data_IF_773009350637
#
_entry.id   IF_773009350637
#
_cell.length_a   1.000
_cell.length_b   1.000
_cell.length_c   1.000
_cell.angle_alpha   90.00
_cell.angle_beta   90.00
_cell.angle_gamma   90.00
#
_symmetry.space_group_name_H-M   'P 1'
#
loop_
_entity.id
_entity.type
_entity.pdbx_description
1 polymer ?
#
# COMPACT_ATOMS: atom_id res chain seq x y z
N UNK A 1 -5.47 20.05 4.12
CA UNK A 1 -5.05 19.20 4.89
C UNK A 1 -5.50 17.38 4.26
N UNK A 2 -4.95 16.56 3.59
CA UNK A 2 -5.74 15.22 3.45
C UNK A 2 -5.83 14.33 4.50
N UNK A 3 -6.95 14.23 4.31
CA UNK A 3 -7.09 12.97 5.68
C UNK A 3 -7.84 11.72 5.12
N UNK A 4 -7.52 10.89 4.89
CA UNK A 4 -7.95 9.50 4.53
C UNK A 4 -7.78 8.81 5.43
N UNK A 5 -9.38 8.29 5.82
CA UNK A 5 -9.73 7.12 6.93
C UNK A 5 -9.71 5.82 6.04
N UNK A 6 -8.51 4.92 7.50
CA UNK A 6 -8.15 4.11 6.31
C UNK A 6 -9.36 3.03 6.53
N UNK A 7 -10.25 2.92 7.51
CA UNK A 7 -11.67 1.53 7.42
C UNK A 7 -12.82 2.18 6.51
N UNK A 8 -12.08 3.64 5.55
CA UNK A 8 -13.06 3.77 3.82
C UNK A 8 -12.51 3.24 3.19
N UNK A 9 -10.83 3.35 3.12
CA UNK A 9 -10.40 2.71 1.79
C UNK A 9 -10.37 1.54 1.16
N UNK A 10 -11.01 1.46 -0.09
CA UNK A 10 -11.26 -0.26 -0.42
C UNK A 10 -10.40 -1.00 -0.67
N UNK A 11 -10.17 -2.10 0.06
CA UNK A 11 -9.32 -3.05 -0.03
C UNK A 11 -9.40 -3.83 -1.53
N UNK A 12 -8.56 -4.21 -1.64
CA UNK A 12 -8.12 -4.85 -2.92
C UNK A 12 -7.09 -6.07 -2.60
N UNK A 13 -7.44 -7.80 -3.34
CA UNK A 13 -6.55 -8.48 -3.81
C UNK A 13 -5.55 -8.43 -4.33
N UNK A 14 -4.47 -8.65 -4.66
CA UNK A 14 -3.40 -9.07 -5.64
C UNK A 14 -3.03 -10.36 -6.11
N UNK A 15 -2.18 -10.39 -7.09
CA UNK A 15 -2.18 -11.63 -7.80
C UNK A 15 -1.28 -12.67 -6.88
N UNK A 16 -0.64 -12.18 -6.00
CA UNK A 16 -0.16 -12.80 -4.62
C UNK A 16 -1.12 -13.55 -3.57
N UNK A 17 -2.07 -12.65 -3.83
CA UNK A 17 -3.38 -13.26 -2.53
C UNK A 17 -2.79 -12.05 -1.43
N UNK A 18 -2.20 -10.98 -1.51
CA UNK A 18 -2.16 -10.31 -0.22
C UNK A 18 -2.85 -9.44 -0.41
N UNK A 19 -3.88 -8.63 0.66
CA UNK A 19 -4.85 -7.51 0.23
C UNK A 19 -4.31 -6.22 0.63
N UNK A 20 -4.19 -5.23 -0.20
CA UNK A 20 -3.64 -3.68 0.08
C UNK A 20 -4.56 -2.68 -0.14
N UNK A 21 -5.05 -2.33 0.81
CA UNK A 21 -5.39 -0.91 1.03
C UNK A 21 -4.52 0.46 0.62
N UNK A 22 -4.49 1.28 -0.72
CA UNK A 22 -3.77 2.37 -0.82
C UNK A 22 -4.57 3.45 0.24
N UNK A 23 -3.94 4.09 1.14
CA UNK A 23 -4.25 5.18 2.11
C UNK A 23 -3.86 7.01 1.35
N UNK A 24 -2.32 6.77 0.72
CA UNK A 24 -2.31 8.37 -0.51
C UNK A 24 -1.50 7.77 -1.71
N UNK A 25 -2.19 7.86 -2.45
CA UNK A 25 -1.93 8.08 -3.81
C UNK A 25 -1.99 9.18 -4.99
N UNK A 26 -2.48 9.38 -6.26
CA UNK A 26 -2.71 10.42 -7.05
C UNK A 26 -3.74 10.07 -7.29
N UNK A 27 -4.43 8.69 -6.92
CA UNK A 27 -6.26 9.22 -6.91
C UNK A 27 -6.96 9.80 -5.82
N UNK A 28 -6.04 9.54 -4.62
CA UNK A 28 -7.27 9.93 -3.55
C UNK A 28 -6.31 11.24 -2.85
N UNK A 29 -5.14 11.69 -3.04
CA UNK A 29 -4.76 12.93 -2.60
C UNK A 29 -2.99 13.20 -4.03
N UNK A 30 -2.77 14.77 -3.17
CA UNK A 30 -2.49 15.45 -4.16
C UNK A 30 -0.77 15.26 -3.74
N UNK A 31 -0.65 14.06 -3.89
CA UNK A 31 1.03 13.48 -3.57
C UNK A 31 1.77 13.32 -4.79
N UNK A 32 2.70 13.59 -4.72
CA UNK A 32 3.88 13.41 -5.70
C UNK A 32 5.01 12.55 -5.89
N UNK A 33 5.70 12.67 -4.60
CA UNK A 33 7.17 11.87 -4.40
C UNK A 33 7.24 10.45 -3.41
N UNK A 34 5.64 10.42 -2.97
CA UNK A 34 5.41 9.63 -1.89
C UNK A 34 3.97 8.83 -2.31
N UNK A 35 3.99 7.63 -1.65
CA UNK A 35 2.50 7.37 -1.09
C UNK A 35 2.50 6.48 -0.43
N UNK A 36 1.51 6.20 0.65
CA UNK A 36 1.35 5.14 2.11
C UNK A 36 0.04 3.97 1.15
N UNK A 37 0.78 3.07 1.72
CA UNK A 37 -0.26 2.24 1.26
C UNK A 37 -0.02 0.92 2.67
N UNK A 38 -1.41 0.10 2.70
CA UNK A 38 -1.29 -1.00 3.75
C UNK A 38 -1.43 -2.26 2.95
N UNK A 39 -0.71 -3.11 3.77
CA UNK A 39 -0.47 -4.91 3.04
C UNK A 39 -0.94 -5.44 4.08
N UNK A 40 -1.54 -6.13 4.13
CA UNK A 40 -2.17 -7.63 4.76
C UNK A 40 -1.79 -9.00 3.97
N UNK A 41 -1.00 -9.92 4.70
CA UNK A 41 -0.83 -11.29 4.19
C UNK A 41 -1.63 -11.93 4.94
N UNK A 42 -1.75 -13.29 4.25
CA UNK A 42 -2.60 -14.40 4.95
C UNK A 42 -1.08 -14.99 5.38
N UNK A 43 -1.57 -15.97 6.60
CA UNK A 43 -0.48 -16.90 7.26
C UNK A 43 0.18 -17.65 6.47
N UNK A 44 1.28 -17.44 6.42
CA UNK A 44 2.37 -18.00 5.37
C UNK A 44 2.54 -17.64 4.29
N UNK A 45 1.56 -16.43 3.73
CA UNK A 45 1.77 -15.76 2.31
C UNK A 45 2.62 -14.77 2.44
N UNK A 46 3.70 -14.66 0.94
CA UNK A 46 4.53 -13.69 0.85
C UNK A 46 4.20 -12.45 -0.01
N UNK A 47 4.85 -11.54 -0.66
CA UNK A 47 4.44 -10.35 -1.49
C UNK A 47 5.34 -11.27 -2.86
N UNK A 48 5.27 -11.05 -4.38
CA UNK A 48 5.36 -11.07 -4.87
C UNK A 48 6.88 -10.42 -4.85
N UNK A 49 8.24 -10.33 -5.33
CA UNK A 49 9.42 -9.98 -5.27
C UNK A 49 9.78 -8.69 -6.58
N UNK A 50 9.64 -7.38 -6.12
CA UNK A 50 9.65 -6.46 -7.18
C UNK A 50 10.78 -5.38 -7.06
N UNK A 51 10.98 -4.57 -7.74
CA UNK A 51 12.23 -3.66 -7.82
C UNK A 51 11.77 -2.26 -8.26
N UNK A 52 12.33 -1.49 -7.15
CA UNK A 52 12.30 0.15 -7.11
C UNK A 52 13.34 0.59 -7.87
N UNK A 53 13.63 1.28 -8.20
CA UNK A 53 14.79 1.88 -9.14
C UNK A 53 15.12 3.29 -8.95
N UNK A 54 14.18 3.36 -8.78
CA UNK A 54 14.06 5.49 -7.99
C UNK A 54 13.48 5.57 -7.06
N UNK A 55 12.96 4.81 -6.67
CA UNK A 55 12.06 4.86 -4.87
C UNK A 55 12.73 4.24 -4.08
N UNK A 56 12.66 4.43 -2.48
CA UNK A 56 12.83 3.63 -0.99
C UNK A 56 11.42 3.12 -0.96
N UNK A 57 11.51 2.02 -0.32
CA UNK A 57 10.11 1.70 0.51
C UNK A 57 10.55 1.35 1.76
N UNK A 58 9.70 1.94 2.65
CA UNK A 58 10.02 1.94 4.02
C UNK A 58 8.51 1.04 4.78
N UNK A 59 8.79 -0.07 5.31
CA UNK A 59 7.79 -1.06 6.38
C UNK A 59 7.75 -0.64 7.79
N UNK A 60 6.72 -0.73 7.98
CA UNK A 60 6.18 0.02 9.63
C UNK A 60 5.71 -1.80 9.89
N UNK A 61 6.13 -2.76 10.67
CA UNK A 61 5.27 -3.57 10.76
C UNK A 61 4.71 -3.93 11.95
N UNK A 62 2.75 -3.90 11.77
CA UNK A 62 2.14 -4.03 12.90
C UNK A 62 1.96 -4.87 14.18
#
# INVERSE_FOLDING_TARGET
MTVNQLSEQAPFTTADGSTIRSILDRTNAPVEQQSLAEASLPPGGATERHYHKISEEIYFIL
#
